data_IF_618815257338
#
_entry.id   IF_618815257338
#
_cell.length_a   1.000
_cell.length_b   1.000
_cell.length_c   1.000
_cell.angle_alpha   90.00
_cell.angle_beta   90.00
_cell.angle_gamma   90.00
#
_symmetry.space_group_name_H-M   'P 1'
#
loop_
_entity.id
_entity.type
_entity.pdbx_description
1 polymer ?
#
# COMPACT_ATOMS: atom_id res chain seq x y z
N UNK A 1 64.51 -18.52 0.85
CA UNK A 1 64.09 -20.16 0.06
C UNK A 1 63.40 -20.96 1.17
N UNK A 2 62.10 -20.89 1.16
CA UNK A 2 60.76 -21.21 2.00
C UNK A 2 59.39 -20.99 1.07
N UNK A 3 59.02 -21.72 -0.04
CA UNK A 3 58.46 -21.88 -0.69
C UNK A 3 57.10 -22.28 0.16
N UNK A 4 55.75 -21.71 0.44
CA UNK A 4 54.47 -22.10 0.46
C UNK A 4 53.07 -21.52 -0.18
N UNK A 5 53.05 -22.31 -1.21
CA UNK A 5 51.67 -21.74 -2.25
C UNK A 5 50.77 -22.21 -1.32
N UNK A 6 49.63 -21.45 -1.98
CA UNK A 6 48.02 -22.21 -2.10
C UNK A 6 47.40 -22.51 -0.76
N UNK A 7 46.22 -21.49 -0.56
CA UNK A 7 44.80 -22.04 -0.11
C UNK A 7 43.67 -20.97 -0.69
N UNK A 8 44.07 -21.94 -1.87
CA UNK A 8 42.73 -21.21 -2.94
C UNK A 8 41.73 -21.82 -2.55
N UNK A 9 40.62 -21.34 -1.29
CA UNK A 9 39.22 -21.25 -1.04
C UNK A 9 38.28 -20.57 -1.53
N UNK A 10 38.40 -20.05 -2.95
CA UNK A 10 37.34 -19.61 -3.50
C UNK A 10 36.20 -20.30 -3.10
N UNK A 11 34.99 -20.18 -2.25
CA UNK A 11 33.85 -20.47 -2.09
C UNK A 11 33.32 -20.14 -3.06
N UNK A 12 33.32 -20.38 -4.24
CA UNK A 12 31.77 -19.99 -5.23
C UNK A 12 30.70 -20.59 -4.38
N UNK A 13 30.00 -19.51 -4.06
CA UNK A 13 28.62 -19.64 -3.52
C UNK A 13 28.29 -19.63 -4.72
N UNK A 14 27.61 -21.28 -4.71
CA UNK A 14 26.49 -21.51 -6.00
C UNK A 14 25.75 -20.52 -5.87
N UNK A 15 25.42 -19.66 -7.13
CA UNK A 15 24.50 -18.95 -7.95
C UNK A 15 23.26 -19.97 -8.45
N UNK A 16 22.73 -20.04 -7.04
CA UNK A 16 21.47 -20.50 -7.06
C UNK A 16 20.61 -19.32 -8.01
N UNK A 17 20.03 -19.86 -9.11
CA UNK A 17 19.66 -18.43 -10.02
C UNK A 17 19.06 -17.37 -9.58
N UNK A 18 19.66 -16.02 -9.44
CA UNK A 18 19.22 -15.19 -9.08
C UNK A 18 17.89 -14.17 -9.55
N UNK A 19 16.86 -14.46 -9.46
CA UNK A 19 15.83 -14.07 -9.45
C UNK A 19 16.32 -12.34 -9.81
N UNK A 20 15.96 -11.88 -10.43
CA UNK A 20 16.65 -10.50 -9.94
C UNK A 20 15.80 -9.65 -9.30
N UNK A 21 15.96 -9.55 -7.84
CA UNK A 21 14.90 -8.47 -7.10
C UNK A 21 14.34 -7.48 -7.16
N UNK A 22 16.27 -7.05 -7.82
CA UNK A 22 16.39 -5.51 -7.84
C UNK A 22 15.58 -4.45 -8.37
N UNK A 23 14.11 -5.18 -8.93
CA UNK A 23 13.44 -4.11 -9.50
C UNK A 23 11.71 -4.54 -9.53
N UNK A 24 11.47 -5.41 -8.17
CA UNK A 24 10.61 -5.35 -7.66
C UNK A 24 9.58 -3.98 -6.68
N UNK A 25 10.31 -3.26 -6.31
CA UNK A 25 9.49 -2.44 -5.52
C UNK A 25 8.86 -1.41 -6.29
N UNK A 26 9.69 -1.02 -7.77
CA UNK A 26 8.88 0.13 -8.74
C UNK A 26 7.44 -0.56 -8.74
N UNK A 27 7.22 -2.00 -8.64
CA UNK A 27 6.16 -2.61 -9.46
C UNK A 27 5.40 -2.76 -8.05
N UNK A 28 5.26 -2.96 -7.03
CA UNK A 28 4.89 -2.48 -5.96
C UNK A 28 4.14 -1.40 -5.61
N UNK A 29 5.20 -0.18 -5.52
CA UNK A 29 4.30 0.86 -6.19
C UNK A 29 3.27 1.26 -6.95
N UNK A 30 3.56 0.53 -8.13
CA UNK A 30 2.54 1.32 -9.18
C UNK A 30 1.52 0.23 -9.08
N UNK A 31 1.36 -0.71 -8.53
CA UNK A 31 0.26 -1.76 -7.98
C UNK A 31 -0.41 -0.46 -7.23
N UNK A 32 0.46 -0.48 -5.55
CA UNK A 32 -0.28 0.52 -4.71
C UNK A 32 -0.95 1.67 -5.27
N UNK A 33 0.07 2.23 -5.84
CA UNK A 33 -0.83 3.43 -6.59
C UNK A 33 -2.17 3.23 -7.25
N UNK A 34 -1.89 2.21 -8.54
CA UNK A 34 -2.81 1.40 -9.11
C UNK A 34 -4.20 1.36 -8.12
N UNK A 35 -4.55 0.58 -7.53
CA UNK A 35 -5.02 0.22 -6.52
C UNK A 35 -5.92 1.67 -5.85
N UNK A 36 -5.39 2.36 -4.97
CA UNK A 36 -5.81 4.02 -5.08
C UNK A 36 -6.30 4.98 -6.64
N UNK A 37 -5.63 4.78 -7.65
CA UNK A 37 -6.64 5.53 -8.29
C UNK A 37 -7.34 4.84 -8.73
N UNK A 38 -7.59 3.55 -9.26
CA UNK A 38 -9.01 2.77 -9.39
C UNK A 38 -9.91 2.49 -9.20
N UNK A 39 -9.61 3.14 -7.79
CA UNK A 39 -10.63 2.80 -6.60
C UNK A 39 -11.63 4.27 -6.75
N UNK A 40 -10.53 5.27 -6.79
CA UNK A 40 -11.24 6.67 -7.19
C UNK A 40 -11.79 6.86 -8.50
N UNK A 41 -11.62 6.10 -9.38
CA UNK A 41 -12.30 6.02 -10.54
C UNK A 41 -13.64 5.24 -10.70
N UNK A 42 -13.76 3.92 -10.12
CA UNK A 42 -14.89 3.31 -9.58
C UNK A 42 -15.26 3.62 -9.04
N UNK A 43 -15.43 4.97 -7.88
CA UNK A 43 -16.15 5.15 -7.22
C UNK A 43 -16.95 6.38 -7.77
N UNK A 44 -16.32 7.59 -8.72
CA UNK A 44 -17.03 8.15 -9.67
C UNK A 44 -18.09 7.36 -10.52
N UNK A 45 -17.45 6.21 -11.20
CA UNK A 45 -17.98 5.51 -11.87
C UNK A 45 -19.58 4.87 -11.70
N UNK A 46 -19.73 4.79 -9.98
CA UNK A 46 -20.16 4.13 -9.36
C UNK A 46 -21.50 5.14 -8.99
N UNK A 47 -22.83 4.48 -9.08
CA UNK A 47 -23.84 5.43 -8.44
C UNK A 47 -24.23 5.81 -7.49
N UNK A 48 -23.83 7.62 -7.57
CA UNK A 48 -23.49 8.26 -6.19
C UNK A 48 -24.42 8.05 -5.16
N UNK A 49 -25.83 7.77 -5.58
CA UNK A 49 -26.47 7.69 -4.88
C UNK A 49 -27.09 6.91 -3.65
N UNK A 50 -25.94 5.91 -4.10
CA UNK A 50 -25.71 4.32 -3.45
C UNK A 50 -24.70 4.49 -2.74
N UNK A 51 -23.72 5.29 -3.07
CA UNK A 51 -22.42 5.26 -2.10
C UNK A 51 -22.96 6.62 -1.07
N UNK A 52 -23.65 7.49 -1.05
CA UNK A 52 -24.24 8.15 -0.18
C UNK A 52 -25.19 7.30 0.45
N UNK A 53 -26.10 6.61 0.46
CA UNK A 53 -26.35 5.65 1.29
C UNK A 53 -26.47 4.69 1.94
N UNK A 54 -24.99 4.44 1.54
CA UNK A 54 -23.55 3.46 2.58
C UNK A 54 -23.45 4.19 3.12
N UNK A 55 -22.83 5.56 3.11
CA UNK A 55 -22.53 6.60 4.15
C UNK A 55 -23.47 6.94 5.55
N UNK A 56 -24.86 7.05 5.07
CA UNK A 56 -26.39 7.62 5.92
C UNK A 56 -26.14 6.11 6.54
N UNK A 57 -25.80 5.00 6.51
CA UNK A 57 -25.88 3.61 7.60
C UNK A 57 -24.46 3.49 8.72
N UNK A 58 -23.60 4.47 7.96
CA UNK A 58 -22.52 5.03 9.01
C UNK A 58 -22.72 6.03 9.91
N UNK A 59 -24.01 6.44 9.60
CA UNK A 59 -24.21 7.35 9.98
C UNK A 59 -24.08 9.02 9.88
N UNK A 60 -23.70 9.37 8.64
CA UNK A 60 -23.11 10.55 8.06
C UNK A 60 -24.27 11.04 7.17
N UNK A 61 -25.20 11.84 7.36
CA UNK A 61 -26.07 12.36 6.70
C UNK A 61 -26.11 13.78 5.81
N UNK A 62 -27.22 14.24 5.02
CA UNK A 62 -27.07 15.13 4.11
C UNK A 62 -25.58 15.74 3.58
N UNK A 63 -25.51 16.93 3.56
CA UNK A 63 -24.33 17.27 2.98
C UNK A 63 -22.91 16.70 3.76
N UNK A 64 -22.62 16.22 4.76
CA UNK A 64 -21.50 15.72 5.50
C UNK A 64 -21.43 14.48 4.83
N UNK A 65 -22.07 13.52 3.93
CA UNK A 65 -22.34 12.11 3.51
C UNK A 65 -21.49 12.62 2.20
N UNK A 66 -22.12 14.04 1.35
CA UNK A 66 -21.37 14.23 0.28
C UNK A 66 -20.11 14.85 0.60
N UNK A 67 -19.80 15.39 1.57
CA UNK A 67 -18.94 15.89 1.72
C UNK A 67 -17.61 14.82 2.21
N UNK A 68 -17.84 13.38 2.71
CA UNK A 68 -17.44 12.57 3.21
C UNK A 68 -16.80 11.37 1.48
N UNK A 69 -17.77 11.76 0.61
CA UNK A 69 -18.00 10.92 -0.36
C UNK A 69 -16.51 11.26 -1.20
N UNK A 70 -16.77 12.72 -0.98
CA UNK A 70 -15.49 13.50 -2.05
C UNK A 70 -14.43 13.62 -1.60
N UNK A 71 -14.11 13.93 -0.12
CA UNK A 71 -13.03 13.68 0.05
C UNK A 71 -12.19 11.79 0.69
N UNK A 72 -12.92 11.34 0.65
CA UNK A 72 -12.46 9.61 -0.17
C UNK A 72 -11.86 9.59 -1.22
N UNK A 73 -12.73 10.04 -2.28
CA UNK A 73 -12.28 10.03 -3.75
C UNK A 73 -10.91 10.95 -3.65
N UNK A 74 -10.68 12.34 -3.03
CA UNK A 74 -9.50 13.20 -3.03
C UNK A 74 -8.57 12.57 -1.85
N UNK A 75 -8.49 11.47 -1.35
CA UNK A 75 -7.84 11.22 -0.84
C UNK A 75 -7.12 9.74 -1.35
N UNK A 76 -8.38 9.13 -1.84
CA UNK A 76 -7.28 8.23 -2.96
C UNK A 76 -6.54 8.48 -4.02
N UNK A 77 -6.86 9.49 -4.97
CA UNK A 77 -6.50 10.51 -5.76
C UNK A 77 -5.06 10.97 -5.33
N UNK A 78 -5.32 12.03 -4.02
CA UNK A 78 -3.60 12.10 -3.30
C UNK A 78 -3.10 11.24 -2.66
N UNK A 79 -3.20 9.72 -2.35
CA UNK A 79 -2.39 8.88 -1.68
C UNK A 79 -1.65 8.05 -3.26
N UNK A 80 -2.51 7.59 -4.42
CA UNK A 80 -2.26 7.62 -5.73
C UNK A 80 -1.14 7.73 -6.17
N UNK A 81 -1.14 9.19 -6.52
CA UNK A 81 -0.34 10.25 -7.07
C UNK A 81 0.76 10.04 -6.13
N UNK A 82 1.16 10.74 -4.64
CA UNK A 82 1.96 10.83 -3.95
C UNK A 82 2.85 9.75 -3.86
N UNK A 83 1.87 8.45 -3.98
CA UNK A 83 3.09 7.03 -3.87
C UNK A 83 3.81 6.73 -5.51
N UNK A 84 3.33 7.31 -6.95
CA UNK A 84 4.23 7.61 -7.73
C UNK A 84 5.56 8.57 -7.62
N UNK A 85 5.16 9.62 -6.87
CA UNK A 85 6.21 10.27 -6.66
C UNK A 85 7.36 10.22 -5.66
N UNK A 86 8.72 10.21 -6.10
CA UNK A 86 9.76 9.95 -5.15
C UNK A 86 9.99 11.09 -4.18
N UNK A 87 9.31 10.76 -3.19
CA UNK A 87 9.54 11.42 -1.72
C UNK A 87 10.59 10.90 -0.76
N UNK A 88 11.48 10.25 -1.35
CA UNK A 88 12.37 9.92 -0.35
C UNK A 88 12.79 10.36 1.00
N UNK A 89 12.25 11.30 1.85
CA UNK A 89 12.63 11.88 3.05
C UNK A 89 11.28 11.47 3.90
N UNK A 90 9.81 11.59 2.86
CA UNK A 90 8.54 11.26 3.38
C UNK A 90 7.69 9.86 3.08
N UNK A 91 8.37 9.02 2.24
CA UNK A 91 8.19 7.80 2.03
C UNK A 91 7.69 6.87 2.73
N UNK A 92 8.40 6.45 4.52
CA UNK A 92 8.08 6.12 5.54
C UNK A 92 6.72 6.52 5.92
N UNK A 93 6.26 8.05 5.95
CA UNK A 93 4.67 8.12 6.84
C UNK A 93 4.24 7.96 5.80
N UNK A 94 4.36 7.87 4.28
CA UNK A 94 3.65 8.07 3.60
C UNK A 94 2.60 6.49 3.66
N UNK A 95 3.73 5.52 3.47
CA UNK A 95 3.05 3.64 3.91
C UNK A 95 2.46 3.88 5.45
N UNK A 96 3.19 4.91 6.18
CA UNK A 96 1.85 4.57 7.55
C UNK A 96 0.70 4.53 7.31
N UNK A 97 0.68 6.12 6.78
CA UNK A 97 -0.33 6.75 6.42
C UNK A 97 -1.31 5.67 5.62
N UNK A 98 -1.48 5.19 4.60
CA UNK A 98 -1.82 4.55 4.28
C UNK A 98 -2.24 3.54 4.64
N UNK A 99 -1.52 3.30 5.19
CA UNK A 99 -1.98 1.63 6.64
C UNK A 99 -2.44 2.19 7.38
N UNK A 100 -3.10 3.27 7.90
CA UNK A 100 -4.13 3.59 8.38
C UNK A 100 -5.05 4.18 8.19
N UNK A 101 -5.22 4.92 6.88
CA UNK A 101 -6.23 4.33 6.37
C UNK A 101 -6.94 3.37 6.06
N UNK A 102 -6.39 2.72 5.79
CA UNK A 102 -6.72 0.74 5.55
C UNK A 102 -7.55 0.47 6.41
N UNK A 103 -7.16 0.21 7.94
CA UNK A 103 -7.31 0.21 9.06
C UNK A 103 -8.25 0.88 9.26
N UNK A 104 -8.47 1.93 9.03
CA UNK A 104 -9.86 3.08 9.89
C UNK A 104 -10.75 2.76 8.98
N UNK A 105 -10.85 2.72 7.64
CA UNK A 105 -12.51 2.01 6.91
C UNK A 105 -12.59 0.88 6.89
N UNK A 106 -11.18 -0.21 7.37
CA UNK A 106 -11.60 -1.59 7.40
C UNK A 106 -12.45 -1.99 8.26
N UNK A 107 -12.10 -1.09 10.01
CA UNK A 107 -12.70 -1.01 10.98
C UNK A 107 -13.99 -0.74 10.94
N UNK A 108 -14.25 0.63 9.96
CA UNK A 108 -15.42 1.15 10.30
C UNK A 108 -16.79 0.30 9.55
N UNK A 109 -16.46 -0.52 8.26
CA UNK A 109 -17.13 -0.97 7.44
C UNK A 109 -17.62 -2.64 8.55
N UNK A 110 -16.57 -3.14 9.00
CA UNK A 110 -16.65 -3.94 10.33
C UNK A 110 -17.79 -3.94 11.56
N UNK A 111 -17.81 -2.62 12.14
CA UNK A 111 -18.56 -2.00 13.10
C UNK A 111 -19.55 -1.85 12.59
N UNK A 112 -19.91 -1.08 11.14
CA UNK A 112 -20.90 -0.68 11.22
C UNK A 112 -21.93 -1.11 9.46
N UNK A 113 -20.80 -1.85 8.58
CA UNK A 113 -21.91 -2.72 8.09
C UNK A 113 -20.93 -4.19 7.65
N UNK A 114 -21.41 -4.74 9.05
CA UNK A 114 -21.48 -6.50 8.93
C UNK A 114 -21.88 -7.37 8.03
N UNK A 115 -22.41 -7.16 6.84
CA UNK A 115 -22.57 -7.50 5.54
C UNK A 115 -21.46 -7.21 4.77
N UNK A 116 -20.80 -5.98 4.76
CA UNK A 116 -19.74 -5.85 3.63
C UNK A 116 -18.44 -6.69 4.44
N UNK A 117 -18.21 -6.77 5.43
CA UNK A 117 -17.04 -7.14 6.14
C UNK A 117 -17.43 -8.75 5.76
N UNK A 118 -18.41 -9.50 5.74
CA UNK A 118 -18.33 -10.96 5.63
C UNK A 118 -18.46 -11.26 4.38
N UNK A 119 -18.90 -10.39 3.30
CA UNK A 119 -18.70 -10.78 1.69
C UNK A 119 -18.53 -11.59 0.92
N UNK A 120 -18.70 -12.67 -0.16
CA UNK A 120 -17.76 -13.52 -0.34
C UNK A 120 -16.97 -12.91 -1.31
N UNK A 121 -17.04 -12.11 -1.85
CA UNK A 121 -15.96 -10.86 -2.43
C UNK A 121 -14.78 -10.50 -1.81
N UNK A 122 -14.21 -11.05 -0.18
CA UNK A 122 -13.67 -10.76 0.75
C UNK A 122 -13.32 -9.07 0.89
N UNK A 123 -13.83 -8.17 0.63
CA UNK A 123 -13.39 -6.94 0.87
C UNK A 123 -12.43 -6.28 1.44
N UNK A 124 -12.75 -7.20 2.86
CA UNK A 124 -11.77 -6.27 3.95
C UNK A 124 -10.32 -7.78 3.45
N UNK A 125 -10.72 -8.86 3.22
CA UNK A 125 -9.59 -9.80 3.23
C UNK A 125 -8.64 -9.68 1.75
N UNK A 126 -9.05 -8.57 0.93
CA UNK A 126 -8.20 -7.88 -0.04
C UNK A 126 -7.40 -7.31 0.38
N UNK A 127 -7.78 -6.25 1.74
CA UNK A 127 -6.63 -5.41 2.26
C UNK A 127 -5.50 -6.30 2.58
N UNK A 128 -5.49 -7.34 3.33
CA UNK A 128 -4.25 -7.76 3.94
C UNK A 128 -2.85 -8.59 2.98
N UNK A 129 -2.95 -8.43 1.60
CA UNK A 129 -1.87 -8.11 0.77
C UNK A 129 -1.50 -6.76 0.58
N UNK A 130 -2.00 -5.99 1.02
CA UNK A 130 -2.11 -4.30 0.56
C UNK A 130 -1.31 -4.16 1.59
N UNK A 131 -1.48 -4.14 3.14
CA UNK A 131 -0.95 -3.98 4.37
C UNK A 131 0.42 -5.13 4.12
N UNK A 132 0.68 -5.84 4.04
CA UNK A 132 2.13 -6.59 3.79
C UNK A 132 2.86 -5.84 2.58
N UNK A 133 2.13 -5.22 1.15
CA UNK A 133 3.07 -4.79 0.14
C UNK A 133 3.83 -3.06 0.94
N UNK A 134 2.90 -2.65 1.97
CA UNK A 134 3.02 -1.60 2.51
C UNK A 134 4.36 -1.84 3.82
N UNK A 135 3.74 -3.04 4.10
CA UNK A 135 5.58 -2.95 5.08
C UNK A 135 6.91 -3.25 4.50
N UNK A 136 6.55 -4.07 3.25
CA UNK A 136 7.62 -3.94 2.75
C UNK A 136 8.09 -2.75 1.74
N UNK A 137 7.75 -1.99 1.44
CA UNK A 137 7.95 -0.55 1.00
C UNK A 137 8.13 0.10 2.58
N UNK A 138 7.95 0.59 3.52
CA UNK A 138 8.29 0.59 4.21
C UNK A 138 9.80 0.23 5.40
N UNK A 139 9.57 -0.84 5.28
CA UNK A 139 10.99 -1.35 5.67
C UNK A 139 12.30 -1.20 4.68
N UNK A 140 11.91 -1.39 3.32
CA UNK A 140 12.79 -0.69 2.14
C UNK A 140 13.35 0.83 2.39
N UNK A 141 11.93 1.61 2.61
CA UNK A 141 12.35 2.99 2.88
C UNK A 141 13.30 3.24 3.84
N UNK A 142 13.34 2.33 4.85
CA UNK A 142 14.39 2.33 6.53
C UNK A 142 15.76 2.21 5.94
N UNK A 143 15.66 1.27 5.32
CA UNK A 143 16.86 0.03 5.14
C UNK A 143 17.89 1.46 4.19
N UNK A 144 17.21 1.94 3.21
CA UNK A 144 17.55 3.20 2.34
C UNK A 144 18.28 4.44 3.21
N UNK A 145 17.80 4.75 4.22
CA UNK A 145 17.84 5.54 4.86
C UNK A 145 19.55 5.30 5.95
N UNK A 146 19.46 4.17 6.06
CA UNK A 146 20.49 4.08 7.29
C UNK A 146 21.79 3.52 6.47
N UNK A 147 22.07 3.72 4.70
CA UNK A 147 23.21 3.48 3.68
C UNK A 147 23.67 4.89 3.93
N UNK A 148 22.85 5.87 4.06
CA UNK A 148 23.31 7.39 3.43
C UNK A 148 24.41 7.74 4.87
N UNK A 149 24.35 7.64 5.89
CA UNK A 149 24.80 7.77 6.91
C UNK A 149 26.25 6.96 7.62
N UNK A 150 27.18 6.52 6.85
CA UNK A 150 28.64 5.98 7.14
C UNK A 150 29.06 6.49 5.89
#
# INVERSE_FOLDING_TARGET
>A
MGTGLSNCWGMRRATTGTFSMTNTIPLLRLSLAGVWLLTAAATLGYPQAQSIAMLERVGLQGEIAFAALYAGIALDVAMGVLTLINLRTMQKWLWLMQGAVILTYSSIIAIYLPDYALHPFGMLIKNIPLLAILWILWRDANLQKGDHHV
#
